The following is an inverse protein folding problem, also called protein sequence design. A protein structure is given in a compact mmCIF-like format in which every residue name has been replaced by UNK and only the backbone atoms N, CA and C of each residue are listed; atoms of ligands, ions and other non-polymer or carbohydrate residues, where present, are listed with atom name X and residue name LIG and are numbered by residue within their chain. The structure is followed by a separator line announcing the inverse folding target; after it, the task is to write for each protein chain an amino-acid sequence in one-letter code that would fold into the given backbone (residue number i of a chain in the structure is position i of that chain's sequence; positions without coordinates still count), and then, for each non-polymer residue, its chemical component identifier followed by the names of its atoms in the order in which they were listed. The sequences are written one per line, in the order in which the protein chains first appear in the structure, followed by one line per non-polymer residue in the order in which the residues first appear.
data_IF_481477238729
#
_entry.id   IF_481477238729
#
_cell.length_a   1.000
_cell.length_b   1.000
_cell.length_c   1.000
_cell.angle_alpha   90.00
_cell.angle_beta   90.00
_cell.angle_gamma   90.00
#
_symmetry.space_group_name_H-M   'P 1'
#
loop_
_entity.id
_entity.type
_entity.pdbx_description
1 polymer ?
#
# COMPACT_ATOMS: atom_id res chain seq x y z
N UNK A 1 16.23 -16.49 7.31
CA UNK A 1 16.50 -15.29 7.78
C UNK A 1 17.54 -15.19 9.24
N UNK A 2 17.18 -15.45 10.18
CA UNK A 2 18.20 -14.50 11.74
C UNK A 2 19.21 -15.90 11.15
N UNK A 3 19.23 -16.93 10.90
CA UNK A 3 20.67 -17.37 10.34
C UNK A 3 21.48 -16.61 9.62
N UNK A 4 21.11 -16.46 8.54
CA UNK A 4 21.62 -15.51 7.45
C UNK A 4 22.30 -14.30 8.06
N UNK A 5 21.28 -13.36 8.67
CA UNK A 5 21.82 -12.20 9.83
C UNK A 5 23.07 -12.74 10.28
N UNK A 6 22.99 -13.77 11.40
CA UNK A 6 24.01 -14.19 12.34
C UNK A 6 24.87 -14.59 11.42
N UNK A 7 25.35 -15.13 10.25
CA UNK A 7 26.33 -15.38 9.30
C UNK A 7 26.98 -14.16 8.74
N UNK A 8 25.93 -13.39 8.18
CA UNK A 8 26.64 -12.02 7.70
C UNK A 8 27.31 -10.83 8.65
N UNK A 9 26.66 -10.97 9.99
CA UNK A 9 27.28 -10.46 11.06
C UNK A 9 28.74 -11.50 11.41
N UNK A 10 28.63 -12.28 11.31
CA UNK A 10 30.29 -13.15 11.88
C UNK A 10 31.27 -12.88 10.55
N UNK A 11 30.64 -13.14 9.61
CA UNK A 11 31.83 -12.83 8.65
C UNK A 11 32.48 -11.55 8.46
N UNK A 12 32.03 -10.56 9.62
CA UNK A 12 32.75 -9.28 9.53
C UNK A 12 32.90 -8.56 8.18
N UNK A 13 32.42 -9.24 6.44
CA UNK A 13 32.61 -8.56 5.34
C UNK A 13 31.56 -6.84 5.49
N UNK A 14 30.59 -6.97 6.11
CA UNK A 14 29.91 -5.59 6.42
C UNK A 14 30.06 -5.17 7.69
N UNK A 15 30.27 -3.60 7.99
CA UNK A 15 29.86 -3.47 9.19
C UNK A 15 28.18 -3.54 9.74
N UNK A 16 27.45 -4.71 9.65
CA UNK A 16 26.09 -4.82 9.95
C UNK A 16 25.53 -4.77 11.90
N UNK A 17 25.06 -4.16 12.07
CA UNK A 17 24.24 -4.52 13.57
C UNK A 17 22.84 -5.08 13.26
N UNK A 18 22.60 -6.10 13.61
CA UNK A 18 21.18 -6.77 13.94
C UNK A 18 20.74 -6.45 15.27
N UNK A 19 19.55 -6.12 14.98
CA UNK A 19 18.23 -6.43 16.52
C UNK A 19 17.57 -6.97 16.47
N UNK A 20 17.83 -8.32 17.47
CA UNK A 20 16.22 -9.19 17.27
C UNK A 20 15.43 -9.00 18.18
N UNK A 21 14.32 -8.72 17.85
CA UNK A 21 13.49 -8.69 18.26
C UNK A 21 12.68 -9.88 19.15
N UNK A 22 12.23 -9.60 20.26
CA UNK A 22 11.21 -11.39 20.71
C UNK A 22 10.03 -11.87 20.09
N UNK A 23 9.29 -10.42 19.42
CA UNK A 23 8.35 -10.83 18.51
C UNK A 23 8.18 -9.99 17.54
N UNK A 24 6.84 -10.00 16.78
CA UNK A 24 6.68 -9.20 15.48
C UNK A 24 6.08 -7.85 15.97
N UNK A 25 6.60 -6.53 16.06
CA UNK A 25 5.99 -5.21 16.33
C UNK A 25 5.58 -4.15 15.11
N UNK A 26 5.48 -4.62 13.91
CA UNK A 26 5.26 -3.92 13.11
C UNK A 26 6.44 -3.42 12.46
N UNK A 27 6.20 -2.04 11.26
CA UNK A 27 7.48 -1.81 10.60
C UNK A 27 7.42 -0.36 11.64
N UNK A 28 6.16 0.73 11.65
CA UNK A 28 6.86 1.42 12.45
C UNK A 28 7.56 1.32 13.70
N UNK A 29 7.15 0.46 14.60
CA UNK A 29 7.99 0.00 16.11
C UNK A 29 9.36 -0.07 15.52
N UNK A 30 9.30 -1.36 14.58
CA UNK A 30 10.76 -1.58 14.28
C UNK A 30 11.90 -1.20 13.85
N UNK A 31 11.46 0.25 12.77
CA UNK A 31 11.95 1.26 12.22
C UNK A 31 12.61 2.58 13.88
N UNK A 32 11.41 3.05 14.64
CA UNK A 32 12.13 3.48 15.41
C UNK A 32 12.79 3.04 16.83
N UNK A 33 12.78 1.86 16.72
CA UNK A 33 13.64 0.96 17.79
C UNK A 33 15.30 0.73 17.11
N UNK A 34 15.28 0.76 15.19
CA UNK A 34 16.87 1.04 14.81
C UNK A 34 17.21 2.49 14.71
N UNK A 35 16.23 3.06 14.68
CA UNK A 35 16.62 4.61 14.98
C UNK A 35 17.33 5.05 16.02
N UNK A 36 16.34 4.60 17.25
CA UNK A 36 16.94 5.03 18.36
C UNK A 36 18.30 4.13 18.91
N UNK A 37 18.58 3.11 18.53
CA UNK A 37 20.08 2.56 18.47
C UNK A 37 21.06 2.48 17.73
N UNK A 38 21.00 3.75 16.71
CA UNK A 38 21.76 4.47 15.41
C UNK A 38 22.64 5.06 15.80
N UNK A 39 24.14 4.66 15.67
CA UNK A 39 25.21 5.50 16.50
C UNK A 39 25.19 6.85 15.75
N UNK A 40 24.90 7.25 14.44
CA UNK A 40 25.18 8.21 13.79
C UNK A 40 23.93 9.31 13.54
N UNK A 41 24.32 10.65 13.50
CA UNK A 41 23.32 11.62 13.73
C UNK A 41 22.63 11.64 12.00
N UNK A 42 23.35 11.00 10.86
CA UNK A 42 22.41 10.93 9.70
C UNK A 42 21.36 9.72 9.37
N UNK A 43 20.68 9.36 9.41
CA UNK A 43 19.80 8.15 9.22
C UNK A 43 19.43 7.86 8.19
N UNK A 44 19.64 6.95 7.12
CA UNK A 44 18.90 6.73 5.92
C UNK A 44 18.58 5.59 5.81
N UNK A 45 17.05 5.13 5.46
CA UNK A 45 15.79 4.42 5.71
C UNK A 45 15.97 3.57 3.79
N UNK A 46 15.81 2.13 4.28
CA UNK A 46 15.22 1.56 2.66
C UNK A 46 14.87 0.38 3.82
N UNK A 47 13.82 -0.39 2.87
CA UNK A 47 12.99 -2.01 3.17
C UNK A 47 14.13 -3.07 2.94
N UNK A 48 13.82 -4.18 3.37
CA UNK A 48 14.18 -5.44 2.94
C UNK A 48 14.02 -6.13 2.00
N UNK A 49 13.09 -5.36 1.37
CA UNK A 49 13.17 -5.86 -0.92
C UNK A 49 13.56 -5.06 -1.30
N UNK A 50 14.04 -3.99 -0.45
CA UNK A 50 14.48 -2.54 -1.77
C UNK A 50 15.81 -2.88 -1.99
N UNK A 51 16.60 -2.17 -3.29
CA UNK A 51 17.61 -2.09 -3.85
C UNK A 51 17.70 -0.86 -4.18
N UNK A 52 19.25 -0.57 -3.24
CA UNK A 52 19.12 1.33 -4.08
C UNK A 52 20.22 1.23 -5.32
N UNK A 53 20.14 2.82 -5.89
CA UNK A 53 21.03 2.86 -6.47
C UNK A 53 22.73 2.80 -6.06
N UNK A 54 23.40 2.78 -6.90
CA UNK A 54 25.00 2.75 -6.61
C UNK A 54 25.56 3.92 -5.89
N UNK A 55 24.93 5.47 -6.74
CA UNK A 55 25.24 6.56 -6.15
C UNK A 55 23.62 7.26 -5.12
N UNK A 56 23.47 6.05 -4.65
CA UNK A 56 21.96 6.46 -3.69
C UNK A 56 21.96 7.59 -2.71
N UNK A 57 23.65 6.90 -1.85
CA UNK A 57 23.50 8.54 -0.88
C UNK A 57 24.64 9.61 -1.48
N UNK A 58 24.90 9.24 -2.05
CA UNK A 58 25.57 10.45 -2.78
C UNK A 58 24.59 11.66 -3.47
N UNK A 59 23.73 10.50 -4.02
CA UNK A 59 22.57 11.42 -4.33
C UNK A 59 22.18 12.28 -3.76
N UNK A 60 21.88 12.07 -2.66
CA UNK A 60 20.75 12.43 -1.24
C UNK A 60 21.59 13.05 -0.12
N UNK A 61 22.55 12.87 0.16
CA UNK A 61 23.40 13.29 1.63
C UNK A 61 23.76 14.94 1.28
N UNK A 62 24.23 15.37 0.11
CA UNK A 62 24.15 17.20 0.30
C UNK A 62 22.92 18.13 0.30
N UNK A 63 22.02 17.23 -0.02
CA UNK A 63 20.36 18.11 0.72
C UNK A 63 20.63 18.49 2.01
N UNK A 64 21.34 17.46 2.85
CA UNK A 64 20.86 17.59 4.30
C UNK A 64 21.62 18.92 5.20
N UNK A 65 22.31 19.66 4.35
CA UNK A 65 22.57 20.81 4.77
C UNK A 65 21.37 22.13 4.46
N UNK A 66 20.43 22.13 3.99
CA UNK A 66 19.20 22.92 3.33
C UNK A 66 17.89 22.21 3.77
N UNK A 67 18.10 21.14 3.58
CA UNK A 67 16.50 20.31 3.98
C UNK A 67 16.52 19.30 5.16
N UNK A 68 15.50 19.11 5.67
CA UNK A 68 15.34 18.26 7.19
C UNK A 68 15.11 16.47 6.54
N UNK A 69 14.30 16.28 5.80
CA UNK A 69 13.71 15.24 4.97
C UNK A 69 14.39 15.39 4.03
N UNK A 70 14.48 14.49 3.38
CA UNK A 70 15.15 13.94 1.65
C UNK A 70 14.35 12.83 1.19
N UNK A 71 13.42 12.64 0.40
CA UNK A 71 13.15 11.28 -0.30
C UNK A 71 13.39 11.38 -1.67
N UNK A 72 14.17 10.40 -2.06
CA UNK A 72 14.26 9.50 -3.09
C UNK A 72 12.80 8.99 -4.36
N UNK A 73 13.26 8.93 -5.84
CA UNK A 73 12.64 7.99 -6.69
C UNK A 73 12.41 6.35 -5.54
N UNK A 74 10.94 6.08 -6.21
CA UNK A 74 10.64 4.80 -5.66
C UNK A 74 10.24 4.08 -6.92
N UNK A 75 10.78 3.04 -7.54
CA UNK A 75 10.11 2.25 -8.56
C UNK A 75 9.42 0.87 -8.08
N UNK A 76 8.22 0.80 -8.06
CA UNK A 76 8.06 -0.84 -7.77
C UNK A 76 8.29 -1.76 -9.12
N UNK A 77 8.32 -2.56 -8.84
CA UNK A 77 7.95 -4.25 -9.67
C UNK A 77 6.70 -4.22 -9.74
N UNK A 78 6.20 -4.39 -8.75
CA UNK A 78 4.63 -4.28 -9.19
C UNK A 78 3.91 -3.44 -9.77
N UNK A 79 3.21 -3.49 -10.89
CA UNK A 79 3.03 -2.72 -11.85
C UNK A 79 1.66 -1.47 -11.93
N UNK A 80 0.79 -2.42 -10.76
CA UNK A 80 -0.16 -1.36 -9.78
C UNK A 80 0.27 -0.84 -8.97
N UNK A 81 1.27 -1.01 -8.07
CA UNK A 81 1.88 -0.08 -7.21
C UNK A 81 2.55 1.16 -7.71
N UNK A 82 3.18 0.52 -8.94
CA UNK A 82 3.84 1.73 -9.40
C UNK A 82 3.26 2.73 -10.17
N UNK A 83 2.45 2.37 -10.53
CA UNK A 83 1.29 3.53 -11.37
C UNK A 83 0.61 4.18 -10.32
N UNK A 84 0.51 3.91 -9.04
CA UNK A 84 -0.77 4.38 -8.17
C UNK A 84 0.85 5.39 -7.04
N UNK A 85 2.04 5.16 -7.44
CA UNK A 85 2.95 5.99 -6.46
C UNK A 85 2.97 7.30 -7.43
N UNK A 86 2.48 8.42 -6.93
CA UNK A 86 2.18 10.23 -7.06
C UNK A 86 3.79 10.57 -7.44
N UNK A 87 4.79 9.74 -7.05
CA UNK A 87 6.25 10.29 -7.53
C UNK A 87 6.71 9.75 -8.79
N UNK A 88 5.82 8.55 -9.27
CA UNK A 88 6.43 7.81 -10.35
C UNK A 88 6.82 8.33 -11.17
N UNK A 89 5.96 9.76 -11.79
CA UNK A 89 6.06 10.83 -13.77
C UNK A 89 6.85 11.85 -13.26
N UNK A 90 7.44 11.89 -11.33
CA UNK A 90 8.31 12.99 -11.12
C UNK A 90 9.71 12.94 -11.03
N UNK A 91 10.67 13.83 -12.00
CA UNK A 91 11.94 13.39 -12.84
C UNK A 91 12.35 14.71 -12.07
N UNK A 92 12.33 15.58 -11.51
CA UNK A 92 12.75 16.98 -11.60
C UNK A 92 12.89 16.73 -9.95
N UNK A 93 14.11 17.64 -9.35
CA UNK A 93 13.90 17.79 -8.07
C UNK A 93 12.77 18.78 -7.42
N UNK A 94 12.23 18.66 -6.63
CA UNK A 94 10.85 19.56 -5.90
C UNK A 94 11.17 19.51 -4.79
N UNK A 95 10.70 20.43 -3.70
CA UNK A 95 10.50 21.14 -2.48
C UNK A 95 9.35 20.94 -2.00
N UNK A 96 9.26 20.10 -1.27
CA UNK A 96 7.51 19.36 -0.63
C UNK A 96 6.93 20.07 0.34
N UNK A 97 6.09 21.10 0.35
CA UNK A 97 5.10 21.96 0.89
C UNK A 97 3.99 21.41 1.62
N UNK A 98 3.51 22.11 2.86
CA UNK A 98 2.52 21.52 3.03
C UNK A 98 1.19 21.35 2.22
N UNK A 99 1.14 22.88 1.36
CA UNK A 99 -0.11 22.35 0.24
C UNK A 99 0.10 22.40 -1.00
N UNK A 100 0.96 21.42 -1.00
CA UNK A 100 1.65 20.85 -2.56
C UNK A 100 0.59 19.47 -2.52
N UNK A 101 0.26 19.53 -3.75
CA UNK A 101 -0.72 18.02 -4.45
C UNK A 101 0.11 16.52 -3.44
N UNK A 102 1.49 16.89 -3.61
CA UNK A 102 2.17 15.73 -2.73
C UNK A 102 2.90 16.53 -2.04
N UNK A 103 2.17 15.93 -0.36
CA UNK A 103 2.91 16.59 1.05
C UNK A 103 3.37 15.41 1.54
N UNK A 104 3.54 14.43 0.95
CA UNK A 104 4.50 13.49 1.85
C UNK A 104 6.06 12.68 1.43
N UNK A 105 6.97 11.91 1.76
CA UNK A 105 7.93 11.41 1.10
C UNK A 105 7.73 9.64 1.62
N UNK A 106 8.18 8.72 0.81
CA UNK A 106 7.91 7.10 1.09
C UNK A 106 9.19 6.78 1.79
N UNK A 107 8.46 6.20 3.03
CA UNK A 107 9.36 5.45 4.11
C UNK A 107 11.07 4.41 3.38
N UNK A 108 10.39 3.73 2.59
CA UNK A 108 11.49 2.80 2.30
C UNK A 108 12.93 3.82 1.18
N UNK A 109 12.58 5.17 1.38
CA UNK A 109 13.75 5.93 0.76
C UNK A 109 13.83 6.98 1.18
N UNK A 110 14.03 7.49 2.64
CA UNK A 110 14.19 8.17 2.73
C UNK A 110 15.95 8.89 3.74
N UNK A 111 16.36 10.37 3.82
CA UNK A 111 17.24 10.41 4.14
C UNK A 111 17.04 11.50 5.25
N UNK A 112 17.53 12.07 6.81
CA UNK A 112 17.20 13.13 7.44
C UNK A 112 17.92 12.62 8.68
N UNK A 113 18.14 13.49 9.50
CA UNK A 113 18.96 13.70 10.93
C UNK A 113 18.00 13.08 11.73
N UNK A 114 18.91 12.31 12.93
CA UNK A 114 18.27 11.13 13.75
C UNK A 114 17.72 12.45 14.75
N UNK A 115 18.41 13.06 15.18
CA UNK A 115 17.19 14.27 15.94
C UNK A 115 16.01 14.49 15.89
N UNK A 116 15.30 14.95 14.30
CA UNK A 116 14.47 15.40 14.10
C UNK A 116 13.33 14.44 14.23
N UNK A 117 13.67 12.98 14.10
CA UNK A 117 12.88 11.74 14.39
C UNK A 117 12.50 11.62 16.18
N UNK A 118 13.37 12.06 16.21
CA UNK A 118 13.52 11.56 17.97
C UNK A 118 12.42 12.94 18.55
N UNK A 119 12.79 14.31 18.39
CA UNK A 119 12.17 15.42 18.54
C UNK A 119 10.67 14.79 17.99
N UNK A 120 10.59 14.60 17.14
CA UNK A 120 8.41 14.49 16.49
C UNK A 120 7.94 13.18 17.01
N UNK A 121 8.55 12.27 17.76
CA UNK A 121 8.34 11.24 18.08
C UNK A 121 8.35 9.64 17.37
N UNK A 122 9.23 9.88 16.63
CA UNK A 122 9.17 8.42 15.54
C UNK A 122 8.26 8.76 14.76
N UNK A 123 7.95 7.46 13.97
CA UNK A 123 6.85 6.65 13.30
C UNK A 123 5.64 6.31 13.87
N UNK A 124 4.64 6.84 13.90
CA UNK A 124 3.22 6.39 14.23
C UNK A 124 2.70 4.54 14.02
N UNK A 125 2.20 3.93 15.05
CA UNK A 125 2.04 2.48 14.58
C UNK A 125 0.71 2.39 14.18
N UNK A 126 0.50 2.79 12.69
CA UNK A 126 -0.07 2.21 12.02
C UNK A 126 0.15 2.14 10.44
N UNK A 127 -0.46 1.87 9.54
CA UNK A 127 -0.15 2.13 7.71
C UNK A 127 -0.09 3.47 7.61
N UNK A 128 0.42 3.87 6.17
CA UNK A 128 0.20 5.55 5.97
C UNK A 128 1.24 6.41 7.43
N UNK A 129 2.43 5.57 7.77
CA UNK A 129 2.90 5.66 8.79
C UNK A 129 4.27 7.47 8.07
N UNK A 130 4.50 6.98 6.76
CA UNK A 130 5.18 7.93 6.02
C UNK A 130 4.03 9.05 5.20
N UNK A 131 2.98 9.50 5.28
CA UNK A 131 2.16 10.74 5.27
C UNK A 131 2.12 11.62 6.53
N UNK A 132 1.80 10.52 7.41
CA UNK A 132 1.67 11.39 9.15
C UNK A 132 3.08 11.74 9.49
N UNK A 133 4.18 11.02 9.19
CA UNK A 133 5.79 11.59 9.83
C UNK A 133 6.13 12.95 9.27
N UNK A 134 5.82 12.67 7.44
CA UNK A 134 5.52 14.03 6.59
C UNK A 134 4.91 14.95 6.88
N UNK A 135 3.82 15.10 7.14
CA UNK A 135 2.93 15.98 7.74
C UNK A 135 2.95 16.54 9.12
N UNK A 136 3.85 15.67 10.58
CA UNK A 136 4.31 16.24 11.47
C UNK A 136 4.84 17.23 11.43
N UNK A 137 6.10 17.16 10.33
CA UNK A 137 7.24 17.56 10.28
C UNK A 137 7.09 19.31 9.68
N UNK A 138 6.18 18.76 8.03
CA UNK A 138 5.49 19.85 7.60
C UNK A 138 4.89 21.10 8.32
N UNK A 139 4.06 20.77 9.62
CA UNK A 139 3.44 21.13 10.36
C UNK A 139 3.85 22.23 11.32
N UNK A 140 5.33 21.81 11.71
CA UNK A 140 6.33 22.63 12.32
C UNK A 140 7.51 23.00 11.43
N UNK A 141 7.81 23.31 10.40
CA UNK A 141 8.21 24.25 9.11
C UNK A 141 9.39 23.41 8.67
N UNK A 142 9.61 22.15 9.05
CA UNK A 142 10.54 21.55 8.45
C UNK A 142 10.99 21.68 6.77
N UNK A 143 11.59 21.56 6.40
CA UNK A 143 11.82 21.16 4.78
C UNK A 143 12.16 20.11 3.86
N UNK A 144 11.26 19.75 3.52
CA UNK A 144 11.36 18.66 2.76
C UNK A 144 11.46 18.67 1.29
N UNK A 145 12.09 17.88 0.30
CA UNK A 145 12.66 18.08 -0.41
C UNK A 145 12.91 15.80 -1.20
N UNK A 146 12.13 16.12 -2.91
CA UNK A 146 11.99 15.08 -3.44
C UNK A 146 13.15 14.99 -4.49
N UNK A 147 14.27 14.40 -4.33
CA UNK A 147 15.35 13.67 -4.99
C UNK A 147 15.20 12.74 -6.27
N UNK A 148 15.02 12.99 -7.25
CA UNK A 148 14.58 11.68 -8.44
C UNK A 148 15.53 10.47 -8.00
N UNK A 149 16.69 11.26 -8.37
CA UNK A 149 17.99 10.77 -8.55
C UNK A 149 18.66 9.56 -7.40
N UNK A 150 18.09 10.00 -6.28
CA UNK A 150 17.93 8.63 -4.96
C UNK A 150 17.00 7.81 -5.47
N UNK A 151 17.74 6.98 -6.33
CA UNK A 151 16.56 5.86 -7.27
C UNK A 151 16.48 4.39 -6.13
N UNK A 152 15.66 4.18 -5.38
CA UNK A 152 15.04 2.82 -5.12
C UNK A 152 14.24 1.75 -5.92
N UNK A 153 14.82 0.52 -6.02
CA UNK A 153 13.60 -0.69 -6.82
C UNK A 153 13.33 -0.92 -5.50
N UNK A 154 12.17 -1.74 -5.67
CA UNK A 154 10.94 -2.13 -4.65
C UNK A 154 10.67 -3.00 -5.18
N UNK A 155 10.75 -4.63 -4.56
CA UNK A 155 10.98 -5.90 -5.21
C UNK A 155 9.67 -6.85 -4.73
N UNK A 156 8.94 -6.14 -3.77
CA UNK A 156 7.79 -6.81 -3.08
C UNK A 156 6.28 -7.38 -3.91
N UNK A 157 6.23 -7.97 -4.54
CA UNK A 157 4.60 -8.37 -5.54
C UNK A 157 3.92 -8.90 -3.57
N UNK A 158 3.14 -9.17 -4.62
CA UNK A 158 1.45 -9.34 -3.65
C UNK A 158 0.67 -9.74 -4.42
N UNK A 159 0.13 -11.33 -4.08
CA UNK A 159 -0.87 -11.68 -4.51
C UNK A 159 -2.06 -10.99 -4.51
N UNK A 160 -3.86 -11.15 -5.13
CA UNK A 160 -4.53 -10.62 -4.83
C UNK A 160 -4.80 -10.42 -3.52
N UNK A 161 -5.44 -11.61 -2.92
CA UNK A 161 -5.76 -11.87 -1.05
C UNK A 161 -4.93 -10.91 -0.42
N UNK A 162 -3.49 -10.96 -0.53
CA UNK A 162 -2.71 -9.97 0.11
C UNK A 162 -3.39 -8.61 -0.21
N UNK A 163 -2.99 -8.09 -1.41
CA UNK A 163 -3.86 -6.82 -2.09
C UNK A 163 -5.19 -6.02 -1.19
N UNK A 164 -5.96 -7.46 -1.42
CA UNK A 164 -7.12 -6.86 -0.43
C UNK A 164 -7.01 -6.56 0.74
N UNK A 165 -6.49 -6.95 1.55
CA UNK A 165 -6.05 -6.86 3.39
C UNK A 165 -4.99 -6.18 3.34
N UNK A 166 -4.21 -5.73 2.31
CA UNK A 166 -3.48 -4.04 2.25
C UNK A 166 -4.34 -2.87 2.47
N UNK A 167 -5.58 -3.28 1.51
CA UNK A 167 -6.05 -1.80 0.97
C UNK A 167 -7.53 -1.96 2.25
N UNK A 168 -7.77 -2.78 3.08
CA UNK A 168 -8.97 -2.95 3.94
C UNK A 168 -7.87 -2.18 5.32
N UNK A 169 -6.47 -2.45 5.08
CA UNK A 169 -5.48 -1.60 6.30
C UNK A 169 -5.60 -0.31 5.88
N UNK A 170 -5.02 0.00 4.79
CA UNK A 170 -4.98 1.62 4.70
C UNK A 170 -6.01 2.31 5.01
N UNK A 171 -7.69 1.81 4.08
CA UNK A 171 -9.23 2.29 4.62
C UNK A 171 -9.42 2.57 6.35
N UNK A 172 -8.67 1.84 7.23
CA UNK A 172 -8.55 1.73 8.28
C UNK A 172 -7.81 2.60 8.99
N UNK A 173 -6.35 3.11 8.06
CA UNK A 173 -4.95 3.83 9.00
C UNK A 173 -5.88 5.28 8.48
N UNK A 174 -6.22 5.53 7.30
CA UNK A 174 -6.89 6.75 6.76
C UNK A 174 -7.42 7.08 7.89
N UNK A 175 -9.05 6.51 8.15
CA UNK A 175 -9.64 7.07 9.35
C UNK A 175 -8.76 7.07 10.31
N UNK A 176 -7.54 6.52 10.91
CA UNK A 176 -6.83 7.21 12.25
C UNK A 176 -5.98 8.50 11.81
N UNK A 177 -5.78 8.79 10.39
CA UNK A 177 -4.80 9.70 10.11
C UNK A 177 -5.80 11.14 9.88
N UNK A 178 -7.24 10.79 9.53
CA UNK A 178 -7.96 12.19 9.44
C UNK A 178 -7.93 12.41 11.11
N UNK A 179 -8.38 11.58 11.92
CA UNK A 179 -8.52 11.72 13.66
C UNK A 179 -7.61 12.56 14.19
N UNK A 180 -5.68 11.97 13.59
CA UNK A 180 -4.61 12.42 14.61
C UNK A 180 -4.92 13.94 13.58
N UNK A 181 -4.80 14.46 12.71
CA UNK A 181 -4.80 15.59 11.87
C UNK A 181 -6.22 16.07 11.99
N UNK A 182 -7.27 16.15 12.82
CA UNK A 182 -8.10 17.06 12.38
C UNK A 182 -8.73 17.06 11.25
N UNK A 183 -8.63 15.93 9.70
CA UNK A 183 -8.86 16.80 8.47
C UNK A 183 -10.55 16.84 8.55
N UNK A 184 -11.18 17.93 8.45
CA UNK A 184 -12.74 18.33 7.64
C UNK A 184 -12.41 17.37 6.56
N UNK A 185 -13.53 16.49 6.76
CA UNK A 185 -13.67 15.49 5.28
C UNK A 185 -14.45 16.57 4.47
N UNK A 186 -14.45 17.49 4.08
CA UNK A 186 -15.77 17.47 2.49
C UNK A 186 -16.09 16.40 1.67
N UNK A 187 -16.76 16.04 2.13
CA UNK A 187 -17.79 15.05 1.12
C UNK A 187 -17.90 16.39 -0.29
N UNK A 188 -16.96 16.00 -1.05
CA UNK A 188 -16.70 17.04 -2.09
C UNK A 188 -18.13 16.20 -3.14
N UNK A 189 -19.46 16.30 -3.15
CA UNK A 189 -20.41 15.94 -4.17
C UNK A 189 -19.65 16.37 -5.57
N UNK A 190 -18.46 15.24 -5.59
CA UNK A 190 -18.29 14.90 -7.37
C UNK A 190 -19.19 14.88 -7.78
N UNK A 191 -19.83 15.93 -8.27
CA UNK A 191 -21.11 15.73 -9.43
C UNK A 191 -20.44 15.06 -11.14
N UNK A 192 -19.56 14.52 -10.91
CA UNK A 192 -18.65 13.52 -11.85
C UNK A 192 -18.12 12.24 -11.40
N UNK A 193 -19.47 11.52 -11.31
CA UNK A 193 -18.45 9.82 -11.30
C UNK A 193 -17.71 9.66 -12.72
N UNK A 194 -16.48 9.61 -12.89
CA UNK A 194 -15.13 9.82 -13.34
C UNK A 194 -15.65 8.61 -13.91
N UNK A 195 -15.72 9.06 -15.80
CA UNK A 195 -17.07 7.88 -16.98
C UNK A 195 -15.97 6.72 -17.20
N UNK A 196 -14.87 7.51 -16.92
CA UNK A 196 -13.55 6.03 -17.23
C UNK A 196 -13.77 4.85 -15.69
N UNK A 197 -13.66 5.45 -15.36
CA UNK A 197 -13.87 4.36 -13.89
C UNK A 197 -15.14 4.02 -13.65
N UNK A 198 -16.70 4.44 -14.09
CA UNK A 198 -17.43 4.00 -14.46
C UNK A 198 -18.01 3.25 -15.71
N UNK A 199 -17.03 3.49 -16.84
CA UNK A 199 -16.86 2.79 -17.91
C UNK A 199 -16.28 1.30 -18.12
N UNK A 200 -15.26 1.14 -16.98
CA UNK A 200 -14.69 0.51 -16.57
C UNK A 200 -15.29 -0.81 -15.50
N UNK A 201 -16.45 0.05 -14.67
CA UNK A 201 -17.27 -0.78 -13.73
C UNK A 201 -17.92 -1.36 -14.08
N UNK A 202 -18.92 -0.91 -15.73
CA UNK A 202 -19.65 -1.52 -16.26
C UNK A 202 -19.27 -2.70 -17.42
N UNK A 203 -18.06 -1.99 -17.76
CA UNK A 203 -17.39 -2.90 -18.61
C UNK A 203 -17.07 -4.44 -17.11
N UNK A 204 -16.72 -4.13 -15.95
CA UNK A 204 -16.23 -5.16 -14.75
C UNK A 204 -17.93 -5.73 -14.46
N UNK A 205 -18.75 -4.75 -14.38
CA UNK A 205 -19.75 -5.41 -14.10
C UNK A 205 -21.43 -6.11 -15.31
N UNK A 206 -20.17 -5.94 -16.61
CA UNK A 206 -21.41 -6.09 -17.72
C UNK A 206 -21.10 -8.08 -17.98
N UNK A 207 -20.51 -8.85 -17.27
CA UNK A 207 -20.27 -10.48 -17.60
C UNK A 207 -21.44 -11.00 -16.07
N UNK A 208 -21.24 -10.11 -15.19
CA UNK A 208 -22.20 -10.70 -14.01
C UNK A 208 -23.52 -9.98 -14.20
N UNK A 209 -23.86 -9.40 -15.19
CA UNK A 209 -25.33 -8.96 -15.27
C UNK A 209 -26.12 -9.93 -16.26
N UNK A 210 -25.52 -10.65 -17.29
CA UNK A 210 -25.86 -12.04 -18.20
C UNK A 210 -25.98 -13.20 -16.73
N UNK A 211 -25.59 -13.29 -15.98
CA UNK A 211 -25.10 -14.20 -14.74
C UNK A 211 -26.46 -13.85 -14.10
N UNK A 212 -26.52 -12.55 -13.60
CA UNK A 212 -27.97 -12.36 -12.72
C UNK A 212 -28.97 -12.44 -13.33
N UNK A 213 -29.33 -12.06 -14.62
CA UNK A 213 -30.58 -12.30 -15.66
C UNK A 213 -30.79 -13.77 -15.70
N UNK A 214 -29.81 -14.44 -16.28
CA UNK A 214 -29.40 -16.04 -16.50
C UNK A 214 -30.28 -16.66 -15.05
N UNK A 215 -29.83 -15.97 -13.90
CA UNK A 215 -30.26 -16.52 -12.29
C UNK A 215 -31.47 -16.10 -12.00
N UNK A 216 -32.14 -14.90 -12.77
CA UNK A 216 -33.63 -14.07 -12.51
C UNK A 216 -34.49 -14.81 -13.44
N UNK A 217 -33.83 -15.19 -14.47
CA UNK A 217 -35.03 -15.59 -16.09
C UNK A 217 -34.99 -17.49 -15.38
N UNK A 218 -34.09 -18.07 -14.67
CA UNK A 218 -33.90 -19.31 -14.98
C UNK A 218 -34.64 -19.35 -13.09
N UNK A 219 -34.62 -18.62 -12.09
CA UNK A 219 -35.16 -18.96 -11.01
C UNK A 219 -36.91 -19.49 -10.62
N UNK A 220 -37.40 -19.24 -11.60
CA UNK A 220 -38.83 -20.18 -11.54
C UNK A 220 -38.79 -21.58 -12.30
N UNK A 221 -37.71 -21.82 -12.93
CA UNK A 221 -37.38 -23.09 -13.41
C UNK A 221 -36.45 -24.37 -12.33
N UNK A 222 -35.63 -23.41 -11.96
CA UNK A 222 -34.98 -23.99 -10.77
C UNK A 222 -35.87 -24.44 -9.66
N UNK A 223 -36.54 -23.44 -9.51
CA UNK A 223 -37.31 -23.91 -7.96
C UNK A 223 -38.41 -24.89 -8.95
N UNK A 224 -38.79 -25.28 -9.55
CA UNK A 224 -39.33 -26.46 -10.38
C UNK A 224 -38.66 -27.78 -10.50
N UNK A 225 -37.47 -27.63 -10.29
CA UNK A 225 -37.14 -28.55 -10.28
C UNK A 225 -35.99 -29.52 -9.05
N UNK A 226 -35.76 -27.88 -8.09
CA UNK A 226 -35.73 -28.35 -7.32
C UNK A 226 -36.55 -29.60 -6.04
N UNK A 227 -37.97 -29.32 -6.76
CA UNK A 227 -39.22 -30.32 -6.26
C UNK A 227 -38.90 -31.93 -6.19
N UNK A 228 -38.20 -32.40 -7.15
CA UNK A 228 -38.21 -33.60 -8.00
C UNK A 228 -36.65 -34.36 -7.70
N UNK A 229 -35.67 -33.92 -7.59
CA UNK A 229 -34.32 -35.21 -7.05
C UNK A 229 -33.39 -34.34 -6.06
N UNK A 230 -33.20 -35.20 -4.89
CA UNK A 230 -32.20 -35.45 -3.95
C UNK A 230 -30.54 -35.40 -5.08
N UNK A 231 -30.18 -34.27 -5.53
CA UNK A 231 -28.96 -34.58 -6.86
C UNK A 231 -28.40 -33.31 -7.14
N UNK A 232 -28.11 -32.77 -5.64
CA UNK A 232 -27.33 -31.69 -5.32
C UNK A 232 -25.82 -31.71 -5.43
N UNK A 233 -25.26 -33.29 -5.50
CA UNK A 233 -23.95 -33.36 -5.92
C UNK A 233 -23.61 -33.30 -7.62
N UNK A 234 -24.80 -33.74 -8.21
CA UNK A 234 -24.62 -34.30 -9.76
C UNK A 234 -24.37 -32.65 -10.12
N UNK A 235 -25.11 -31.51 -9.46
CA UNK A 235 -25.30 -29.96 -10.25
C UNK A 235 -24.09 -29.45 -9.57
N UNK A 236 -23.29 -30.01 -8.47
CA UNK A 236 -21.89 -29.82 -7.33
C UNK A 236 -20.90 -29.81 -8.78
N UNK A 237 -21.10 -31.17 -8.83
CA UNK A 237 -19.78 -32.20 -9.64
C UNK A 237 -19.91 -31.26 -11.03
N UNK A 238 -20.98 -30.68 -11.89
CA UNK A 238 -21.09 -30.30 -12.97
C UNK A 238 -20.51 -29.00 -12.86
N UNK A 239 -21.32 -28.50 -12.24
CA UNK A 239 -21.05 -26.82 -11.95
C UNK A 239 -19.02 -26.64 -11.73
N UNK A 240 -18.85 -28.07 -10.57
CA UNK A 240 -16.95 -27.67 -9.94
C UNK A 240 -16.55 -28.06 -11.45
N UNK A 241 -17.10 -28.86 -11.97
CA UNK A 241 -16.12 -29.56 -13.65
C UNK A 241 -16.24 -28.28 -14.29
N UNK A 242 -17.09 -27.26 -14.65
CA UNK A 242 -17.70 -26.05 -15.72
C UNK A 242 -16.78 -25.30 -15.31
N UNK A 243 -16.38 -25.21 -13.69
CA UNK A 243 -15.69 -23.99 -13.76
C UNK A 243 -14.11 -24.54 -13.43
N UNK A 244 -13.92 -25.59 -13.16
CA UNK A 244 -12.34 -26.07 -13.55
C UNK A 244 -12.35 -26.19 -15.24
N UNK A 245 -13.13 -26.30 -16.35
CA UNK A 245 -13.19 -26.66 -17.76
C UNK A 245 -12.87 -24.73 -18.03
N UNK A 246 -13.59 -24.08 -17.32
CA UNK A 246 -13.95 -22.46 -18.28
C UNK A 246 -12.43 -21.41 -17.11
N UNK A 247 -12.12 -21.96 -16.22
CA UNK A 247 -11.10 -21.52 -15.43
C UNK A 247 -9.52 -21.67 -15.71
N UNK A 248 -9.32 -22.43 -15.93
CA UNK A 248 -8.20 -23.17 -16.52
C UNK A 248 -6.95 -22.13 -17.62
N UNK A 249 -7.47 -21.05 -18.01
CA UNK A 249 -6.78 -19.93 -18.86
C UNK A 249 -7.02 -18.51 -18.07
N UNK A 250 -8.44 -18.36 -17.42
CA UNK A 250 -8.27 -16.79 -16.84
C UNK A 250 -7.64 -16.08 -15.66
N UNK A 251 -6.40 -16.23 -15.89
CA UNK A 251 -5.98 -15.35 -14.75
C UNK A 251 -5.81 -14.47 -13.85
N UNK A 252 -7.09 -13.45 -15.17
CA UNK A 252 -7.07 -11.85 -15.06
C UNK A 252 -8.96 -11.76 -14.07
N UNK A 253 -9.85 -12.62 -14.72
CA UNK A 253 -10.77 -12.86 -14.34
C UNK A 253 -11.12 -13.32 -12.80
N UNK A 254 -10.41 -13.61 -12.15
CA UNK A 254 -10.20 -14.22 -10.77
C UNK A 254 -9.81 -12.84 -9.74
N UNK A 255 -8.63 -12.49 -10.84
CA UNK A 255 -8.07 -11.09 -9.79
C UNK A 255 -8.96 -9.92 -9.92
N UNK A 256 -9.83 -9.97 -11.06
CA UNK A 256 -10.81 -8.77 -10.91
C UNK A 256 -12.34 -9.03 -10.14
N UNK A 257 -12.24 -10.08 -10.62
CA UNK A 257 -13.65 -10.48 -9.17
C UNK A 257 -12.81 -10.31 -7.73
N UNK A 258 -12.04 -10.87 -7.28
CA UNK A 258 -11.23 -10.25 -5.84
C UNK A 258 -11.45 -8.88 -5.62
N UNK A 259 -10.96 -8.13 -6.98
CA UNK A 259 -10.93 -6.83 -6.93
C UNK A 259 -12.33 -5.45 -6.63
N UNK A 260 -13.71 -6.54 -6.93
CA UNK A 260 -14.64 -5.82 -6.65
C UNK A 260 -15.26 -6.16 -5.57
N UNK A 261 -14.98 -7.37 -4.55
CA UNK A 261 -15.36 -7.59 -3.70
C UNK A 261 -15.06 -7.08 -2.11
N UNK A 262 -13.04 -6.24 -2.58
CA UNK A 262 -12.62 -5.25 -1.79
C UNK A 262 -13.12 -3.74 -2.44
N UNK A 263 -13.47 -3.60 -3.26
CA UNK A 263 -14.99 -1.92 -3.14
C UNK A 263 -15.92 -1.95 -2.23
N UNK A 264 -16.70 -3.36 -2.91
CA UNK A 264 -17.95 -3.63 -1.82
C UNK A 264 -17.58 -3.33 -0.12
N UNK A 265 -16.55 -4.67 0.19
CA UNK A 265 -15.80 -4.44 1.66
C UNK A 265 -15.28 -3.12 2.21
N UNK A 266 -14.72 -2.57 1.28
CA UNK A 266 -14.35 -1.10 1.34
C UNK A 266 -15.21 -0.21 1.91
N UNK A 267 -16.25 0.11 0.74
CA UNK A 267 -17.52 0.82 0.78
C UNK A 267 -18.39 0.71 2.06
N UNK A 268 -18.77 -0.82 2.47
CA UNK A 268 -19.67 -0.91 3.79
C UNK A 268 -19.01 -0.99 4.95
N UNK A 269 -17.59 -1.08 4.88
CA UNK A 269 -17.35 -0.45 5.96
C UNK A 269 -16.54 0.83 6.27
N UNK A 270 -16.32 1.49 5.69
CA UNK A 270 -16.55 2.99 5.51
C UNK A 270 -18.26 3.79 6.06
N UNK A 271 -18.91 3.14 5.59
CA UNK A 271 -20.38 3.81 5.95
C UNK A 271 -20.91 2.84 7.19
N UNK A 272 -20.04 2.00 7.65
CA UNK A 272 -20.64 1.59 9.28
C UNK A 272 -19.78 2.03 10.30
N UNK A 273 -18.38 2.32 9.94
CA UNK A 273 -17.50 3.65 10.92
C UNK A 273 -18.06 4.81 10.74
N UNK A 274 -18.49 5.16 10.07
CA UNK A 274 -18.68 6.65 9.77
C UNK A 274 -20.26 6.76 10.48
N UNK A 275 -20.93 5.16 11.20
CA UNK A 275 -22.55 5.87 11.65
C UNK A 275 -22.35 5.01 13.23
N UNK A 276 -21.04 5.21 13.13
CA UNK A 276 -20.43 4.98 15.18
C UNK A 276 -19.78 6.17 15.44
#
# INVERSE_FOLDING_TARGET
TKELLKKLHASKKFSIRCILLKKSVGSAKARNMGIEKAKYENIALTDSDCIVSKNWLKDLVPYLEKYDLIGGKVKYMDQAEDKMNPFQKINKIISIKQNSLINFLNTNNLIFKRKICLEIGGFLDYRLEDVDFSWRLLKRGYKLLYVPKGLVIHYGTRNPLQNIKKYLIYGRSYSKLVTIHNLKISVHKTKTIDTESFKDYIKFASPSIPFIIFLLIFSPLINNIFFLTNSNIVLTVLLAYFYAKIFRRADIIFRLFISSMKFSIMTFLFIYYIKK
#
